data_IF_112711137669
#
_entry.id   IF_112711137669
#
_cell.length_a   1.000
_cell.length_b   1.000
_cell.length_c   1.000
_cell.angle_alpha   90.00
_cell.angle_beta   90.00
_cell.angle_gamma   90.00
#
_symmetry.space_group_name_H-M   'P 1'
#
loop_
_entity.id
_entity.type
_entity.pdbx_description
1 polymer ?
#
# COMPACT_ATOMS: atom_id res chain seq x y z
N UNK A 1 -33.03 7.02 18.45
CA UNK A 1 -32.27 8.42 17.76
C UNK A 1 -31.18 8.59 17.52
N UNK A 2 -30.16 7.97 18.07
CA UNK A 2 -28.69 7.90 17.74
C UNK A 2 -28.30 6.69 16.90
N UNK A 3 -28.93 6.04 16.56
CA UNK A 3 -28.39 4.66 15.23
C UNK A 3 -28.70 5.58 14.41
N UNK A 4 -30.17 6.01 13.54
CA UNK A 4 -30.38 6.25 12.48
C UNK A 4 -29.20 7.94 12.40
N UNK A 5 -29.04 8.11 13.01
CA UNK A 5 -28.26 9.84 12.35
C UNK A 5 -26.07 8.66 12.45
N UNK A 6 -26.20 8.08 12.97
CA UNK A 6 -24.86 7.04 12.72
C UNK A 6 -25.18 6.52 11.59
N UNK A 7 -26.41 6.11 10.70
CA UNK A 7 -25.82 5.28 10.07
C UNK A 7 -26.68 6.21 8.55
N UNK A 8 -27.04 7.53 8.76
CA UNK A 8 -27.35 8.60 7.52
C UNK A 8 -25.58 9.44 7.44
N UNK A 9 -25.02 9.44 8.67
CA UNK A 9 -23.59 10.24 8.61
C UNK A 9 -22.81 9.21 7.53
N UNK A 10 -22.89 8.00 7.88
CA UNK A 10 -21.96 7.01 7.25
C UNK A 10 -22.35 6.62 5.60
N UNK A 11 -23.76 6.77 5.82
CA UNK A 11 -24.10 6.60 4.25
C UNK A 11 -24.00 7.96 3.37
N UNK A 12 -23.90 9.18 4.43
CA UNK A 12 -23.14 10.48 3.22
C UNK A 12 -22.20 10.61 3.29
N UNK A 13 -20.82 9.93 4.07
CA UNK A 13 -19.76 9.84 3.92
C UNK A 13 -19.42 8.39 3.04
N UNK A 14 -20.39 8.02 2.91
CA UNK A 14 -20.19 6.32 1.77
C UNK A 14 -20.11 6.77 0.10
N UNK A 15 -21.12 7.90 0.11
CA UNK A 15 -21.31 8.84 -0.92
C UNK A 15 -20.51 9.04 -1.70
N UNK A 16 -19.38 10.10 -0.69
CA UNK A 16 -18.21 10.43 -1.31
C UNK A 16 -17.59 9.40 -1.81
N UNK A 17 -17.35 8.44 -1.13
CA UNK A 17 -16.40 7.20 -1.20
C UNK A 17 -16.48 6.34 -2.32
N UNK A 18 -17.51 6.52 -3.08
CA UNK A 18 -17.97 5.55 -3.82
C UNK A 18 -17.34 5.39 -5.19
N UNK A 19 -16.99 6.36 -5.39
CA UNK A 19 -16.20 6.93 -6.38
C UNK A 19 -14.42 6.47 -6.72
N UNK A 20 -13.97 5.33 -6.29
CA UNK A 20 -12.67 5.20 -6.73
C UNK A 20 -12.18 3.71 -6.41
N UNK A 21 -12.79 2.44 -6.81
CA UNK A 21 -11.95 1.40 -7.32
C UNK A 21 -12.35 0.46 -8.58
N UNK A 22 -12.21 1.31 -9.67
CA UNK A 22 -12.27 0.55 -10.81
C UNK A 22 -11.27 -0.59 -10.54
N UNK A 23 -11.47 -1.83 -9.93
CA UNK A 23 -10.61 -2.86 -10.21
C UNK A 23 -10.40 -3.45 -11.10
N UNK A 24 -9.29 -3.04 -11.58
CA UNK A 24 -8.87 -3.76 -12.83
C UNK A 24 -8.86 -5.06 -13.04
N UNK A 25 -9.30 -5.96 -13.77
CA UNK A 25 -8.98 -7.29 -13.61
C UNK A 25 -7.33 -7.87 -13.86
N UNK A 26 -6.84 -8.50 -13.24
CA UNK A 26 -5.56 -9.25 -13.52
C UNK A 26 -5.81 -9.65 -14.42
N UNK A 27 -5.04 -9.23 -15.83
CA UNK A 27 -4.91 -10.12 -17.12
C UNK A 27 -4.89 -11.83 -16.45
N UNK A 28 -5.95 -12.06 -16.90
CA UNK A 28 -6.03 -13.24 -16.56
C UNK A 28 -4.65 -14.58 -17.38
N UNK A 29 -3.76 -14.66 -15.87
CA UNK A 29 -3.34 -15.60 -16.16
C UNK A 29 -3.72 -16.81 -17.05
N UNK A 30 -3.32 -17.48 -18.00
CA UNK A 30 -3.99 -18.71 -18.41
C UNK A 30 -3.71 -19.96 -17.46
N UNK A 31 -5.00 -20.02 -16.87
CA UNK A 31 -5.57 -20.80 -15.79
C UNK A 31 -5.61 -22.28 -16.49
N UNK A 32 -4.14 -22.34 -16.96
CA UNK A 32 -4.06 -23.97 -17.30
C UNK A 32 -4.14 -24.38 -15.76
N UNK A 33 -5.56 -25.42 -15.51
CA UNK A 33 -5.46 -26.48 -14.41
C UNK A 33 -4.60 -27.01 -14.25
N UNK A 34 -3.46 -26.48 -13.35
CA UNK A 34 -2.20 -26.84 -12.36
C UNK A 34 -2.86 -27.09 -10.63
N UNK A 35 -2.27 -27.88 -10.99
CA UNK A 35 -2.26 -28.71 -9.45
C UNK A 35 -2.34 -27.45 -8.73
N UNK A 36 -2.73 -27.21 -7.42
CA UNK A 36 -2.98 -26.14 -6.14
C UNK A 36 -1.51 -26.75 -5.59
N UNK A 37 -0.93 -25.49 -5.59
CA UNK A 37 0.53 -25.03 -5.09
C UNK A 37 1.63 -25.88 -5.85
N UNK A 38 1.44 -25.78 -7.16
CA UNK A 38 3.15 -25.93 -8.22
C UNK A 38 3.39 -24.67 -8.59
N UNK A 39 3.00 -23.83 -8.73
CA UNK A 39 3.73 -22.32 -9.16
C UNK A 39 3.19 -21.20 -7.87
N UNK A 40 4.56 -20.45 -7.83
CA UNK A 40 3.98 -19.47 -6.69
C UNK A 40 4.63 -18.17 -6.82
N UNK A 41 5.32 -17.96 -8.10
CA UNK A 41 5.47 -16.51 -8.22
C UNK A 41 5.61 -16.74 -9.71
N UNK A 42 5.14 -15.78 -10.36
CA UNK A 42 5.03 -15.33 -12.01
C UNK A 42 5.79 -13.82 -12.56
N UNK A 43 6.61 -13.92 -13.12
CA UNK A 43 7.72 -12.32 -12.99
C UNK A 43 8.63 -13.09 -14.43
N UNK A 44 8.75 -11.97 -15.17
CA UNK A 44 9.47 -12.14 -16.80
C UNK A 44 8.82 -12.58 -17.51
N UNK A 45 7.70 -13.01 -17.78
CA UNK A 45 6.77 -13.40 -18.66
C UNK A 45 6.40 -15.20 -18.82
N UNK A 46 6.92 -15.75 -17.34
CA UNK A 46 7.31 -17.14 -17.04
C UNK A 46 6.78 -17.12 -15.49
N UNK A 47 6.41 -18.53 -15.08
CA UNK A 47 6.67 -19.37 -13.90
C UNK A 47 7.56 -19.75 -13.27
N UNK A 48 8.17 -18.97 -12.22
CA UNK A 48 9.56 -19.40 -12.05
C UNK A 48 9.56 -20.44 -11.72
N UNK A 49 10.87 -21.47 -11.57
CA UNK A 49 11.25 -22.64 -10.93
C UNK A 49 11.43 -22.84 -10.21
N UNK A 50 11.75 -23.33 -8.99
CA UNK A 50 12.86 -23.20 -7.56
C UNK A 50 13.98 -23.30 -7.92
N UNK A 51 14.95 -22.55 -7.30
CA UNK A 51 16.30 -22.15 -7.42
C UNK A 51 16.52 -21.13 -7.74
N UNK A 52 17.61 -20.36 -8.27
CA UNK A 52 18.07 -19.28 -9.05
C UNK A 52 18.02 -19.39 -10.80
N UNK A 53 17.58 -17.98 -11.28
CA UNK A 53 17.02 -17.98 -12.25
C UNK A 53 17.94 -16.11 -12.89
N UNK A 54 18.47 -16.11 -13.47
CA UNK A 54 19.79 -14.76 -14.10
C UNK A 54 18.27 -14.01 -14.51
N UNK A 55 18.33 -12.88 -15.04
CA UNK A 55 17.36 -11.64 -14.70
C UNK A 55 18.14 -10.75 -15.68
N UNK A 56 18.25 -10.68 -16.62
CA UNK A 56 19.53 -9.53 -17.41
C UNK A 56 20.41 -9.44 -16.54
N UNK A 57 20.77 -8.68 -16.32
CA UNK A 57 22.80 -8.73 -15.33
C UNK A 57 22.25 -9.21 -13.64
N UNK A 58 20.85 -9.02 -13.26
CA UNK A 58 20.74 -9.65 -11.88
C UNK A 58 19.93 -10.92 -11.77
N UNK A 59 19.81 -11.15 -10.82
CA UNK A 59 19.33 -12.57 -10.13
C UNK A 59 18.03 -12.53 -9.94
N UNK A 60 17.30 -13.71 -9.84
CA UNK A 60 16.36 -14.00 -9.23
C UNK A 60 16.31 -15.25 -8.27
N UNK A 61 15.58 -15.51 -6.76
CA UNK A 61 15.84 -17.29 -5.89
C UNK A 61 14.86 -17.54 -5.76
N UNK A 62 13.91 -18.21 -6.12
CA UNK A 62 12.76 -19.12 -5.48
C UNK A 62 13.00 -19.93 -4.71
N UNK A 63 13.29 -20.31 -3.23
CA UNK A 63 12.86 -20.73 -2.48
C UNK A 63 11.50 -20.95 -2.24
N UNK A 64 10.96 -22.71 -2.86
CA UNK A 64 9.81 -22.95 -2.56
C UNK A 64 9.09 -23.51 -1.07
N UNK A 65 10.61 -23.78 -0.25
CA UNK A 65 10.56 -24.12 1.18
C UNK A 65 10.22 -23.16 1.81
N UNK A 66 10.95 -22.13 1.86
CA UNK A 66 11.01 -21.34 3.01
C UNK A 66 9.79 -19.93 2.18
N UNK A 67 8.93 -19.99 1.31
CA UNK A 67 8.43 -19.23 0.65
C UNK A 67 8.72 -17.62 0.43
N UNK A 68 10.39 -18.00 -0.40
CA UNK A 68 10.76 -16.79 -0.81
C UNK A 68 11.17 -16.49 -1.54
N UNK A 69 11.19 -14.94 -2.64
CA UNK A 69 11.52 -14.42 -3.83
C UNK A 69 12.68 -13.98 -3.19
N UNK A 70 13.90 -14.06 -3.29
CA UNK A 70 14.84 -13.10 -3.62
C UNK A 70 15.28 -12.78 -5.17
N UNK A 71 15.13 -10.91 -4.97
CA UNK A 71 15.39 -10.54 -6.42
C UNK A 71 17.09 -9.75 -6.02
N UNK A 72 17.61 -9.62 -6.81
CA UNK A 72 19.44 -8.93 -6.62
C UNK A 72 19.50 -8.01 -8.01
N UNK A 73 19.64 -7.01 -8.13
CA UNK A 73 20.41 -6.03 -9.16
C UNK A 73 19.15 -6.73 -10.22
N UNK A 74 17.85 -6.47 -10.21
CA UNK A 74 17.42 -6.78 -11.76
C UNK A 74 16.39 -5.72 -12.09
N UNK A 75 15.97 -5.42 -13.06
CA UNK A 75 15.57 -4.78 -13.91
C UNK A 75 14.36 -5.33 -15.09
N UNK A 76 12.77 -5.02 -14.24
CA UNK A 76 11.99 -6.23 -14.76
C UNK A 76 11.16 -5.09 -15.67
N UNK A 77 10.31 -5.71 -16.70
CA UNK A 77 9.87 -4.50 -17.78
C UNK A 77 8.12 -5.22 -17.44
N UNK A 78 7.80 -6.38 -16.82
CA UNK A 78 6.82 -6.88 -16.62
C UNK A 78 6.23 -6.65 -15.08
N UNK A 79 5.21 -7.30 -14.81
CA UNK A 79 4.90 -7.53 -13.41
C UNK A 79 5.13 -8.28 -12.82
N UNK A 80 4.76 -8.76 -11.57
CA UNK A 80 5.55 -9.88 -10.81
C UNK A 80 4.34 -10.09 -10.08
N UNK A 81 3.75 -11.74 -10.10
CA UNK A 81 2.49 -11.78 -9.36
C UNK A 81 3.02 -12.85 -8.28
N UNK A 82 2.79 -12.76 -7.18
CA UNK A 82 2.53 -14.21 -5.93
C UNK A 82 1.01 -14.65 -5.93
N UNK A 83 1.66 -16.09 -6.20
CA UNK A 83 0.10 -16.74 -6.54
C UNK A 83 -0.12 -18.15 -5.18
N UNK A 84 0.75 -17.92 -4.27
CA UNK A 84 0.96 -18.96 -3.22
C UNK A 84 -0.70 -18.91 -2.25
N UNK A 85 -0.85 -19.69 -1.37
CA UNK A 85 -1.87 -19.64 -0.37
C UNK A 85 -1.64 -19.40 1.36
N UNK A 86 -0.43 -19.32 1.17
CA UNK A 86 0.16 -18.87 2.24
C UNK A 86 0.94 -17.65 2.33
N UNK A 87 1.31 -17.20 3.66
CA UNK A 87 2.54 -16.14 3.69
C UNK A 87 3.66 -16.49 2.94
N UNK A 88 3.68 -15.15 2.12
CA UNK A 88 5.15 -15.09 0.92
C UNK A 88 6.51 -14.14 1.37
N UNK A 89 7.09 -13.99 1.14
CA UNK A 89 8.36 -13.17 1.57
C UNK A 89 8.89 -12.79 0.06
N UNK A 90 9.60 -11.60 -0.46
CA UNK A 90 10.08 -11.32 -1.07
C UNK A 90 11.04 -10.12 -0.65
N UNK A 91 12.13 -10.81 -0.83
CA UNK A 91 13.82 -10.37 -0.22
C UNK A 91 14.31 -9.61 -1.15
N UNK A 92 14.39 -8.49 -0.94
CA UNK A 92 15.31 -7.27 -2.09
C UNK A 92 16.64 -6.94 -1.65
N UNK A 93 17.42 -7.07 -2.43
CA UNK A 93 19.13 -7.04 -2.36
C UNK A 93 19.57 -6.12 -3.86
N UNK A 94 20.59 -5.73 -3.32
CA UNK A 94 20.89 -4.44 -4.63
C UNK A 94 20.24 -3.41 -5.09
N UNK A 95 19.94 -3.06 -6.47
CA UNK A 95 19.52 -1.94 -6.55
C UNK A 95 18.49 -2.94 -7.91
N UNK A 96 16.95 -2.68 -7.87
CA UNK A 96 15.63 -3.39 -8.51
C UNK A 96 14.86 -1.96 -8.73
N UNK A 97 14.51 -2.58 -10.15
CA UNK A 97 13.62 -1.87 -11.20
C UNK A 97 12.43 -3.08 -11.43
N UNK A 98 11.31 -2.56 -11.43
CA UNK A 98 10.12 -2.29 -11.53
C UNK A 98 9.46 -2.10 -12.90
N UNK A 99 9.29 -1.66 -14.02
CA UNK A 99 8.52 -0.94 -14.85
C UNK A 99 7.87 -1.72 -16.03
N UNK A 100 6.69 -2.12 -15.37
CA UNK A 100 4.95 -2.81 -16.37
C UNK A 100 4.96 -1.98 -17.43
N UNK A 101 4.28 -2.58 -18.71
CA UNK A 101 4.03 -2.35 -19.59
C UNK A 101 2.23 -1.19 -18.94
N UNK A 102 2.00 -0.16 -20.08
CA UNK A 102 1.14 0.62 -19.08
C UNK A 102 -0.31 0.04 -19.53
N UNK A 103 -0.91 -0.05 -18.16
CA UNK A 103 -2.50 -0.85 -17.74
C UNK A 103 -1.95 -2.04 -16.67
N UNK A 104 -0.80 -2.34 -16.71
CA UNK A 104 0.12 -3.37 -16.03
C UNK A 104 0.22 -2.99 -14.48
N UNK A 105 -0.25 -3.65 -13.87
CA UNK A 105 0.19 -3.50 -11.95
C UNK A 105 1.79 -3.72 -12.09
N UNK A 106 2.59 -3.31 -10.77
CA UNK A 106 4.03 -3.67 -10.64
C UNK A 106 4.24 -5.04 -9.76
N UNK A 107 3.50 -4.85 -8.95
CA UNK A 107 3.64 -6.45 -7.95
C UNK A 107 1.71 -6.58 -7.63
N UNK A 108 1.60 -7.63 -7.94
CA UNK A 108 0.29 -8.21 -7.70
C UNK A 108 0.25 -9.64 -6.41
N UNK A 109 -1.15 -9.74 -5.79
CA UNK A 109 -1.52 -11.39 -5.25
C UNK A 109 -2.32 -12.00 -5.92
N UNK A 110 -2.48 -13.19 -5.10
CA UNK A 110 -3.93 -13.82 -5.27
C UNK A 110 -4.74 -13.47 -3.96
N UNK A 111 -5.67 -13.52 -4.58
CA UNK A 111 -7.19 -13.38 -3.42
C UNK A 111 -6.40 -13.97 -1.99
N UNK A 112 -6.47 -15.49 -1.97
CA UNK A 112 -6.24 -16.42 -1.07
C UNK A 112 -4.77 -16.17 -0.46
N UNK A 113 -3.58 -15.20 -0.82
CA UNK A 113 -2.69 -15.23 -0.01
C UNK A 113 -2.73 -14.30 1.27
N UNK A 114 -2.42 -14.73 2.50
CA UNK A 114 -2.63 -14.00 4.13
C UNK A 114 -2.03 -12.93 4.17
N UNK A 115 -0.30 -12.87 3.74
CA UNK A 115 0.54 -11.37 3.60
C UNK A 115 1.16 -11.75 2.41
N UNK A 116 1.90 -10.61 1.93
CA UNK A 116 2.87 -10.45 1.72
C UNK A 116 3.96 -9.47 2.51
N UNK A 117 5.05 -10.27 2.70
CA UNK A 117 6.04 -9.43 3.12
C UNK A 117 7.50 -9.02 2.41
N UNK A 118 7.76 -7.78 2.20
CA UNK A 118 8.80 -7.21 1.27
C UNK A 118 10.01 -6.64 2.40
N UNK A 119 11.08 -7.63 2.77
CA UNK A 119 11.83 -7.36 3.59
C UNK A 119 13.27 -6.52 2.18
N UNK A 120 13.33 -5.47 2.78
CA UNK A 120 14.74 -4.60 1.97
C UNK A 120 15.49 -4.64 2.63
N UNK A 121 17.15 -5.74 2.24
CA UNK A 121 18.25 -5.27 2.88
C UNK A 121 18.70 -4.17 2.79
N UNK A 122 19.87 -3.77 4.09
CA UNK A 122 20.30 -2.64 3.79
C UNK A 122 21.17 -2.35 2.68
N UNK A 123 21.02 -0.95 2.23
CA UNK A 123 21.28 -0.62 0.75
C UNK A 123 20.64 -1.09 -0.51
N UNK A 124 19.74 -2.10 -0.08
CA UNK A 124 18.96 -2.49 -1.16
C UNK A 124 17.35 -1.26 -1.71
N UNK A 125 17.42 -1.36 -2.96
CA UNK A 125 16.57 -0.19 -3.40
C UNK A 125 15.31 -0.99 -4.28
N UNK A 126 14.13 -0.91 -4.20
CA UNK A 126 13.22 -1.36 -5.24
C UNK A 126 12.50 -0.10 -5.48
N UNK A 127 12.75 -0.02 -6.57
CA UNK A 127 11.60 0.70 -7.81
C UNK A 127 10.57 0.61 -8.56
N UNK A 128 9.63 0.87 -8.08
CA UNK A 128 7.98 0.42 -8.76
C UNK A 128 7.76 1.36 -10.02
N UNK A 129 7.55 1.44 -10.97
CA UNK A 129 6.87 2.47 -11.55
C UNK A 129 5.65 1.72 -12.16
N UNK A 130 4.30 2.26 -12.00
CA UNK A 130 3.49 1.59 -12.88
C UNK A 130 2.76 2.58 -13.71
N UNK A 131 1.81 2.44 -15.23
CA UNK A 131 1.18 3.60 -15.32
C UNK A 131 -0.16 2.96 -15.56
N UNK A 132 -1.33 3.55 -15.48
CA UNK A 132 -3.01 3.68 -15.25
C UNK A 132 -2.90 1.85 -14.73
N UNK A 133 -2.19 2.15 -13.36
CA UNK A 133 -2.33 0.92 -13.02
C UNK A 133 -1.58 0.83 -11.38
N UNK A 134 -2.14 0.12 -10.36
CA UNK A 134 -1.08 0.21 -9.15
C UNK A 134 0.42 -0.35 -9.24
N UNK A 135 1.24 0.47 -8.34
CA UNK A 135 2.52 -0.07 -8.00
C UNK A 135 2.46 -1.51 -7.77
N UNK A 136 1.39 -1.35 -6.38
CA UNK A 136 1.76 -2.88 -5.88
C UNK A 136 -0.22 -2.43 -5.01
N UNK A 137 -0.74 -4.05 -5.52
CA UNK A 137 -1.89 -4.13 -5.37
C UNK A 137 -2.04 -5.78 -4.76
N UNK A 138 -2.42 -5.66 -3.73
CA UNK A 138 -2.13 -6.77 -2.60
C UNK A 138 -4.42 -7.42 -2.84
N UNK A 139 -4.35 -8.60 -3.62
CA UNK A 139 -5.56 -8.59 -3.43
C UNK A 139 -6.38 -9.22 -2.46
N UNK A 140 -5.77 -10.10 -1.58
CA UNK A 140 -6.39 -10.45 -0.46
C UNK A 140 -4.94 -10.22 0.57
N UNK A 141 -5.27 -10.51 1.78
CA UNK A 141 -4.24 -10.90 3.08
C UNK A 141 -3.65 -8.64 2.84
N UNK A 142 -2.58 -9.58 4.22
CA UNK A 142 -1.73 -8.31 4.44
C UNK A 142 -0.49 -7.52 3.48
N UNK A 143 -0.23 -6.67 3.80
CA UNK A 143 1.60 -5.60 3.35
C UNK A 143 2.06 -5.67 4.38
N UNK A 144 3.58 -6.21 4.52
CA UNK A 144 4.17 -5.83 5.61
C UNK A 144 5.48 -5.55 4.63
N UNK A 145 6.04 -4.51 4.87
CA UNK A 145 7.28 -4.00 4.16
C UNK A 145 8.51 -3.53 5.02
N UNK A 146 9.63 -3.66 5.53
CA UNK A 146 10.57 -3.68 6.27
C UNK A 146 12.19 -4.07 6.14
N UNK A 147 12.99 -3.66 6.47
CA UNK A 147 14.20 -3.74 6.96
C UNK A 147 14.64 -2.20 6.22
N UNK A 148 16.30 -2.37 5.95
CA UNK A 148 16.74 -0.94 6.39
C UNK A 148 16.98 -0.55 4.89
N UNK A 149 16.43 -0.99 3.73
CA UNK A 149 16.50 -0.47 2.52
C UNK A 149 15.51 0.49 1.96
N UNK A 150 15.44 0.99 0.57
CA UNK A 150 14.22 1.97 0.19
C UNK A 150 13.32 1.08 -0.87
N UNK A 151 12.07 1.48 -0.61
CA UNK A 151 10.85 1.15 -1.95
C UNK A 151 10.70 2.49 -2.28
N UNK A 152 10.44 2.60 -3.56
CA UNK A 152 10.30 3.80 -4.22
C UNK A 152 8.75 3.17 -5.04
N UNK A 153 7.61 3.74 -4.84
CA UNK A 153 6.31 3.39 -5.82
C UNK A 153 6.08 4.57 -6.39
N UNK A 154 5.37 4.38 -7.66
CA UNK A 154 5.27 5.64 -9.09
C UNK A 154 4.38 4.72 -9.62
N UNK A 155 2.67 5.56 -9.38
CA UNK A 155 1.46 5.09 -10.26
C UNK A 155 0.60 6.28 -10.90
N UNK A 156 0.61 6.45 -11.92
CA UNK A 156 -0.45 7.29 -12.44
C UNK A 156 -1.65 6.58 -13.24
N UNK A 157 -2.48 7.24 -14.02
CA UNK A 157 -3.89 7.03 -14.70
C UNK A 157 -4.99 7.08 -13.96
N UNK A 158 -5.16 7.64 -12.32
CA UNK A 158 -5.90 7.61 -11.20
C UNK A 158 -6.01 6.28 -10.79
N UNK A 159 -5.45 5.76 -10.22
CA UNK A 159 -5.34 4.61 -9.81
C UNK A 159 -4.38 4.33 -7.84
N UNK A 160 -5.19 4.07 -7.07
CA UNK A 160 -3.93 3.78 -6.22
C UNK A 160 -2.36 3.37 -5.86
N UNK A 161 -1.71 4.30 -5.25
CA UNK A 161 -0.45 3.83 -5.66
C UNK A 161 0.15 2.43 -4.62
N UNK A 162 -0.54 1.88 -4.27
CA UNK A 162 -0.28 0.77 -3.07
C UNK A 162 -2.00 0.59 -2.50
N UNK A 163 -2.33 -0.39 -2.71
CA UNK A 163 -3.92 -1.49 -2.23
C UNK A 163 -3.70 -2.43 -1.93
N UNK A 164 -4.44 -2.50 -0.41
CA UNK A 164 -4.60 -3.81 -0.03
C UNK A 164 -5.68 -3.61 0.87
N UNK A 165 -6.47 -4.94 1.22
CA UNK A 165 -7.51 -5.18 1.71
C UNK A 165 -7.47 -5.08 3.22
N UNK A 166 -5.94 -5.93 3.86
CA UNK A 166 -5.64 -5.83 4.98
C UNK A 166 -4.63 -4.75 5.75
N UNK A 167 -4.25 -5.25 6.56
CA UNK A 167 -3.59 -4.21 7.33
C UNK A 167 -1.85 -4.40 6.39
N UNK A 168 -1.58 -2.61 6.42
CA UNK A 168 -0.66 -2.45 5.77
C UNK A 168 0.61 -1.69 6.86
N UNK A 169 1.29 -2.47 6.65
CA UNK A 169 2.87 -2.19 8.12
C UNK A 169 3.87 -1.58 7.12
N UNK A 170 4.16 -0.65 7.47
CA UNK A 170 5.63 -0.08 7.25
C UNK A 170 6.67 -0.18 8.24
N UNK A 171 8.00 -1.41 8.32
CA UNK A 171 8.94 -1.65 9.66
C UNK A 171 10.42 -1.06 9.62
N UNK A 172 10.87 0.06 9.87
CA UNK A 172 11.93 0.00 9.85
C UNK A 172 12.63 0.72 8.51
N UNK A 173 12.14 0.73 7.77
CA UNK A 173 12.06 1.18 6.33
C UNK A 173 12.21 2.43 5.62
N UNK A 174 12.53 2.85 4.87
CA UNK A 174 12.70 3.76 3.46
C UNK A 174 11.19 3.85 2.62
N UNK A 175 10.08 4.28 2.53
CA UNK A 175 9.48 4.69 1.46
C UNK A 175 8.83 5.98 1.00
N UNK A 176 8.95 5.84 -0.50
CA UNK A 176 8.89 7.26 -1.62
C UNK A 176 7.54 6.88 -2.03
N UNK A 177 6.33 7.09 -1.83
CA UNK A 177 4.67 7.09 -2.76
C UNK A 177 4.68 8.54 -3.52
N UNK A 178 4.81 7.76 -5.33
CA UNK A 178 4.20 9.09 -6.04
C UNK A 178 2.69 8.55 -6.68
N UNK A 179 1.79 9.49 -6.64
CA UNK A 179 1.07 9.07 -7.30
C UNK A 179 -0.25 10.08 -8.14
N UNK A 180 -1.04 9.99 -8.61
CA UNK A 180 -2.53 10.98 -9.40
C UNK A 180 -3.45 10.79 -8.49
N UNK A 181 -3.24 9.81 -7.67
CA UNK A 181 -5.31 9.60 -6.95
C UNK A 181 -5.00 9.27 -5.38
N UNK A 182 -5.35 8.24 -4.47
CA UNK A 182 -4.35 7.78 -3.13
C UNK A 182 -3.29 7.05 -3.65
N UNK A 183 -2.45 7.74 -2.42
CA UNK A 183 -1.00 6.83 -2.14
C UNK A 183 -0.91 5.56 -1.44
N UNK A 184 -1.68 5.47 -0.32
CA UNK A 184 -2.03 4.13 0.49
C UNK A 184 -3.45 3.83 0.61
N UNK A 185 -4.01 2.88 0.24
CA UNK A 185 -5.74 2.89 -0.21
C UNK A 185 -5.37 1.32 0.45
N UNK A 186 -6.29 1.53 1.71
CA UNK A 186 -6.72 0.25 3.05
C UNK A 186 -8.23 0.52 2.69
N UNK A 187 -8.62 -0.96 1.43
CA UNK A 187 -10.03 -0.73 1.60
C UNK A 187 -11.12 -1.52 2.06
N UNK A 188 -12.11 -1.32 2.07
CA UNK A 188 -13.08 -1.83 2.92
C UNK A 188 -13.02 -2.91 2.40
N UNK A 189 -13.47 -4.06 3.83
CA UNK A 189 -13.46 -5.69 3.59
C UNK A 189 -14.90 -6.01 4.33
N UNK A 190 -15.78 -6.31 4.16
CA UNK A 190 -16.91 -7.12 4.53
C UNK A 190 -16.76 -8.16 5.11
N UNK A 191 -16.96 -8.86 5.87
CA UNK A 191 -16.99 -10.06 6.37
C UNK A 191 -18.91 -10.74 6.41
N UNK A 192 -19.06 -11.12 5.08
CA UNK A 192 -20.45 -11.99 4.85
C UNK A 192 -20.73 -12.58 6.49
N UNK A 193 -19.57 -13.37 6.90
CA UNK A 193 -20.33 -14.30 7.90
C UNK A 193 -20.80 -13.67 9.57
N UNK A 194 -19.92 -12.41 9.51
CA UNK A 194 -20.20 -11.71 10.73
C UNK A 194 -21.38 -10.76 10.40
N UNK A 195 -21.48 -10.14 8.98
CA UNK A 195 -22.34 -9.00 9.09
C UNK A 195 -21.81 -7.75 9.15
N UNK A 196 -20.77 -7.54 9.31
CA UNK A 196 -19.49 -6.39 9.61
C UNK A 196 -18.52 -5.79 8.58
N UNK A 197 -17.90 -4.83 8.54
CA UNK A 197 -16.59 -4.19 8.37
C UNK A 197 -15.57 -5.36 8.99
N UNK A 198 -14.27 -5.39 8.82
CA UNK A 198 -13.36 -5.93 9.07
C UNK A 198 -12.61 -4.42 9.65
N UNK A 199 -12.06 -4.21 10.56
CA UNK A 199 -11.38 -3.37 10.81
C UNK A 199 -9.88 -3.61 10.63
N UNK A 200 -8.97 -2.62 9.64
CA UNK A 200 -7.98 -2.68 9.31
C UNK A 200 -6.96 -1.75 10.10
N UNK A 201 -5.26 -1.74 9.44
CA UNK A 201 -4.56 -1.11 9.87
C UNK A 201 -3.42 -0.59 9.15
N UNK A 202 -3.47 0.93 8.91
CA UNK A 202 -2.15 1.21 8.46
C UNK A 202 -0.67 1.74 9.50
N UNK A 203 0.12 1.07 9.64
CA UNK A 203 1.21 1.11 10.82
C UNK A 203 2.37 1.66 10.16
N UNK A 204 3.37 2.53 10.63
CA UNK A 204 4.06 2.90 10.46
C UNK A 204 4.70 2.78 11.41
N UNK A 205 6.27 2.15 11.91
CA UNK A 205 6.82 2.38 12.95
C UNK A 205 8.61 2.29 12.43
N UNK A 206 9.42 2.92 13.14
CA UNK A 206 10.52 3.06 13.10
C UNK A 206 11.51 3.89 11.55
N UNK A 207 10.12 4.11 10.65
CA UNK A 207 10.64 4.47 9.39
C UNK A 207 10.36 5.73 9.24
N UNK A 208 10.92 5.75 7.55
CA UNK A 208 10.64 7.25 6.85
C UNK A 208 9.76 6.64 5.58
N UNK A 209 8.37 8.07 5.33
CA UNK A 209 7.52 7.31 4.51
C UNK A 209 7.59 9.04 4.06
N UNK A 210 7.21 9.14 2.93
CA UNK A 210 7.20 10.32 1.90
C UNK A 210 6.54 10.04 0.63
N UNK A 211 4.88 10.77 0.50
CA UNK A 211 3.56 10.03 0.30
C UNK A 211 3.33 11.42 -0.48
N UNK A 212 3.43 11.86 -1.92
CA UNK A 212 2.99 12.92 -2.87
C UNK A 212 1.88 12.52 -3.85
N UNK A 213 1.05 13.05 -3.40
CA UNK A 213 0.15 12.52 -4.35
C UNK A 213 -1.04 13.69 -4.34
N UNK A 214 -0.11 15.20 -4.65
CA UNK A 214 -0.57 16.45 -4.80
C UNK A 214 -0.93 16.86 -6.51
N UNK A 215 -0.57 15.94 -7.57
CA UNK A 215 -0.96 15.74 -8.62
C UNK A 215 -2.27 15.26 -8.66
N UNK A 216 -3.07 14.62 -7.37
CA UNK A 216 -4.46 14.15 -7.55
C UNK A 216 -5.31 14.98 -6.87
N UNK A 217 -6.22 14.53 -6.57
CA UNK A 217 -7.36 15.36 -5.71
C UNK A 217 -7.82 14.31 -4.80
N UNK A 218 -7.09 13.35 -4.38
CA UNK A 218 -7.16 12.51 -3.23
C UNK A 218 -6.55 12.09 -1.99
N UNK A 219 -6.78 11.35 -0.59
CA UNK A 219 -5.47 11.07 0.24
C UNK A 219 -4.77 10.44 -0.03
N UNK A 220 -3.74 10.82 0.81
CA UNK A 220 -2.46 10.47 0.61
C UNK A 220 -2.47 9.41 1.56
N UNK A 221 -3.20 8.86 2.14
CA UNK A 221 -3.41 7.65 3.40
C UNK A 221 -5.05 7.42 3.75
N UNK A 222 -5.50 6.77 2.75
CA UNK A 222 -7.20 6.25 3.36
C UNK A 222 -7.25 4.58 3.92
N UNK A 223 -7.67 4.71 4.79
CA UNK A 223 -8.03 3.89 5.73
C UNK A 223 -9.42 3.66 5.96
N UNK A 224 -10.32 2.69 5.43
CA UNK A 224 -11.90 2.73 5.16
C UNK A 224 -12.68 2.46 7.06
N UNK A 225 -11.89 1.53 7.19
CA UNK A 225 -12.25 1.46 8.76
C UNK A 225 -11.42 0.75 9.90
N UNK A 226 -11.05 1.18 10.84
CA UNK A 226 -9.89 0.76 11.36
C UNK A 226 -8.68 1.63 12.10
N UNK A 227 -7.77 1.82 11.98
CA UNK A 227 -6.88 2.69 12.29
C UNK A 227 -5.41 3.06 11.66
N UNK A 228 -4.79 4.18 11.85
CA UNK A 228 -3.48 4.75 11.83
C UNK A 228 -2.81 4.75 12.88
N UNK A 229 -1.63 4.60 12.52
CA UNK A 229 -0.78 4.39 13.98
C UNK A 229 0.62 5.25 13.23
N UNK A 230 1.26 6.49 13.78
CA UNK A 230 2.60 6.08 13.52
C UNK A 230 3.41 6.47 14.63
N UNK A 231 4.73 5.66 14.67
CA UNK A 231 5.44 5.61 16.12
C UNK A 231 6.79 5.86 15.62
N UNK A 232 7.75 6.19 16.09
CA UNK A 232 9.21 6.51 15.96
C UNK A 232 9.28 6.50 14.76
N UNK A 233 8.69 7.42 13.94
CA UNK A 233 8.50 7.22 11.95
C UNK A 233 8.87 8.96 12.11
N UNK A 234 9.30 8.97 10.92
CA UNK A 234 9.09 10.55 10.18
C UNK A 234 8.42 9.97 8.70
N UNK A 235 6.90 10.56 8.67
CA UNK A 235 6.17 11.15 7.73
C UNK A 235 6.09 12.38 7.26
N UNK A 236 5.84 11.97 5.87
CA UNK A 236 5.68 13.55 4.99
C UNK A 236 4.85 13.31 4.15
N UNK A 237 3.83 13.82 4.48
CA UNK A 237 2.29 13.93 3.13
C UNK A 237 1.71 15.59 2.48
N UNK A 238 2.14 14.97 1.36
CA UNK A 238 1.58 16.23 0.36
C UNK A 238 0.26 15.72 -0.90
N UNK A 239 -0.76 16.49 -0.57
CA UNK A 239 -1.63 16.66 -1.29
C UNK A 239 -2.06 18.31 -1.99
N UNK A 240 -3.21 17.93 -3.33
CA UNK A 240 -3.31 19.24 -3.83
C UNK A 240 -4.14 19.66 -2.83
N UNK A 241 -3.96 21.17 -3.70
CA UNK A 241 -4.28 22.16 -2.41
C UNK A 241 -5.48 23.02 -2.90
N UNK A 242 -6.55 22.47 -4.00
CA UNK A 242 -7.64 22.30 -4.55
C UNK A 242 -9.02 22.74 -3.93
N UNK A 243 -9.62 23.65 -4.22
CA UNK A 243 -10.88 23.40 -2.88
C UNK A 243 -11.99 21.94 -3.82
N UNK A 244 -13.04 21.60 -2.61
CA UNK A 244 -13.19 20.22 -3.24
C UNK A 244 -13.11 18.95 -3.74
N UNK A 245 -11.76 18.76 -3.41
CA UNK A 245 -11.42 16.98 -2.97
C UNK A 245 -11.01 16.36 -2.09
N UNK A 246 -11.24 15.37 -2.09
CA UNK A 246 -11.04 14.51 -0.82
C UNK A 246 -9.15 14.38 -0.49
N UNK A 247 -8.71 15.56 -0.48
CA UNK A 247 -7.05 15.48 -0.56
C UNK A 247 -7.05 15.62 1.13
N UNK A 248 -7.34 14.63 1.76
CA UNK A 248 -6.96 14.53 3.70
C UNK A 248 -5.24 14.18 3.36
N UNK A 249 -4.81 14.22 4.51
CA UNK A 249 -3.27 13.81 4.45
C UNK A 249 -3.38 12.45 5.31
N UNK A 250 -4.30 12.38 5.97
CA UNK A 250 -4.25 11.03 6.26
C UNK A 250 -6.08 11.49 6.98
N UNK A 251 -6.88 10.20 6.45
CA UNK A 251 -8.34 9.64 6.61
C UNK A 251 -8.45 8.41 7.07
N UNK A 252 -9.19 8.47 7.95
CA UNK A 252 -9.90 6.95 8.75
C UNK A 252 -11.26 6.96 9.57
N UNK A 253 -11.71 6.33 8.94
CA UNK A 253 -13.48 5.96 10.53
C UNK A 253 -12.47 5.22 11.01
N UNK A 254 -12.02 5.73 12.37
CA UNK A 254 -11.47 5.24 13.65
C UNK A 254 -10.19 5.66 14.17
N UNK A 255 -9.52 5.41 14.87
CA UNK A 255 -8.15 5.95 15.28
C UNK A 255 -7.24 6.54 15.19
N UNK A 256 -6.88 7.20 14.60
CA UNK A 256 -5.35 8.19 14.35
C UNK A 256 -4.68 8.30 15.89
N UNK A 257 -3.20 7.14 16.11
CA UNK A 257 -2.35 7.18 17.43
C UNK A 257 -0.98 7.73 16.30
N UNK A 258 -0.53 8.97 17.30
CA UNK A 258 0.96 9.48 17.14
C UNK A 258 1.63 9.65 17.98
N UNK A 259 2.74 8.67 17.99
CA UNK A 259 3.25 8.36 19.34
C UNK A 259 4.73 8.77 19.24
N UNK A 260 6.00 7.63 20.04
CA UNK A 260 7.14 7.89 20.16
C UNK A 260 8.17 9.29 20.20
N UNK A 261 9.20 9.39 20.99
CA UNK A 261 10.02 10.66 20.77
C UNK A 261 10.32 11.26 19.77
N UNK A 262 10.80 10.00 18.88
CA UNK A 262 11.01 10.19 17.21
C UNK A 262 10.32 10.55 16.41
N UNK A 263 9.19 10.64 16.51
CA UNK A 263 7.98 10.71 15.45
C UNK A 263 8.47 12.25 15.13
N UNK A 264 7.96 12.60 13.97
CA UNK A 264 8.02 13.98 13.07
C UNK A 264 7.33 13.59 11.75
N UNK A 265 5.63 14.12 11.95
CA UNK A 265 4.46 14.33 11.51
C UNK A 265 4.29 15.53 10.65
N UNK A 266 4.54 15.79 9.17
CA UNK A 266 4.18 16.70 8.01
C UNK A 266 3.62 16.75 7.55
N UNK A 267 2.61 17.70 7.07
CA UNK A 267 1.75 17.48 6.18
C UNK A 267 1.36 18.79 5.17
N UNK A 268 1.64 18.74 3.82
CA UNK A 268 1.24 20.25 3.56
C UNK A 268 0.53 19.67 2.23
N UNK A 269 -1.10 20.53 2.19
CA UNK A 269 -2.20 20.09 1.18
C UNK A 269 -3.25 20.58 1.74
N UNK A 270 -4.81 20.62 1.04
CA UNK A 270 -5.87 20.50 1.18
C UNK A 270 -6.52 20.42 2.78
N UNK A 271 -6.70 19.10 3.12
CA UNK A 271 -7.12 18.67 4.39
C UNK A 271 -6.23 18.35 5.19
N UNK A 272 -5.83 18.37 6.50
CA UNK A 272 -5.29 17.76 7.37
C UNK A 272 -5.57 16.26 7.47
N UNK A 273 -5.53 16.22 9.37
CA UNK A 273 -6.01 14.56 9.78
C UNK A 273 -7.52 14.35 9.39
N UNK A 274 -8.20 13.36 9.14
CA UNK A 274 -9.50 13.21 9.98
C UNK A 274 -9.82 11.63 9.91
N UNK A 275 -9.93 11.32 11.52
CA UNK A 275 -10.45 10.40 12.13
C UNK A 275 -11.46 10.69 13.12
N UNK A 276 -12.15 9.30 14.00
CA UNK A 276 -13.26 9.55 14.90
C UNK A 276 -12.17 10.14 16.19
N UNK A 277 -11.10 9.55 16.47
CA UNK A 277 -10.42 10.15 17.07
C UNK A 277 -8.78 10.33 17.57
N UNK A 278 -8.02 11.43 17.33
CA UNK A 278 -6.86 11.80 17.38
C UNK A 278 -6.26 11.96 18.54
N UNK A 279 -5.21 10.83 18.70
CA UNK A 279 -3.94 10.91 20.38
C UNK A 279 -3.26 11.01 19.33
N UNK A 280 -2.32 12.04 20.64
CA UNK A 280 -1.07 12.36 20.05
C UNK A 280 0.09 12.37 21.51
N UNK A 281 0.41 11.30 21.92
CA UNK A 281 1.66 11.08 22.80
C UNK A 281 2.75 11.64 23.05
N UNK A 282 3.65 11.34 21.24
CA UNK A 282 4.82 12.24 21.62
C UNK A 282 5.00 12.44 19.93
N UNK A 283 6.20 12.94 19.87
CA UNK A 283 6.88 13.47 18.63
C UNK A 283 6.51 14.79 18.39
N UNK A 284 6.47 14.92 16.54
CA UNK A 284 6.12 16.31 16.48
C UNK A 284 5.23 16.00 15.33
N UNK A 285 3.93 17.18 15.59
CA UNK A 285 3.16 17.10 14.50
C UNK A 285 3.49 18.74 13.67
N UNK A 286 3.17 18.81 12.42
CA UNK A 286 3.29 19.89 11.47
C UNK A 286 2.30 19.94 10.63
N UNK A 287 0.91 20.32 10.61
CA UNK A 287 0.36 20.40 9.74
C UNK A 287 -0.30 21.71 9.13
N UNK A 288 0.39 22.05 7.64
CA UNK A 288 -0.19 23.19 6.75
C UNK A 288 -1.03 22.57 5.83
N UNK A 289 -2.41 23.38 6.36
CA UNK A 289 -3.79 22.69 5.60
C UNK A 289 -4.54 24.30 4.64
N UNK A 290 -5.01 24.03 3.65
CA UNK A 290 -6.04 25.32 2.97
C UNK A 290 -6.94 25.66 3.92
N UNK A 291 -7.99 24.46 4.36
CA UNK A 291 -9.07 24.31 5.60
C UNK A 291 -8.76 23.40 6.77
N UNK A 292 -9.16 22.48 7.16
CA UNK A 292 -8.78 21.88 8.10
C UNK A 292 -7.58 20.86 8.32
N UNK A 293 -7.24 21.43 9.68
CA UNK A 293 -5.81 20.74 9.88
C UNK A 293 -6.05 19.36 10.24
N UNK A 294 -6.88 19.47 11.59
CA UNK A 294 -7.38 18.27 12.21
C UNK A 294 -8.86 18.14 12.35
N UNK A 295 -9.73 17.09 12.75
CA UNK A 295 -10.63 16.77 12.57
C UNK A 295 -10.85 15.20 12.95
N UNK A 296 -11.66 15.20 14.37
CA UNK A 296 -11.61 14.47 15.16
C UNK A 296 -12.63 14.26 16.56
#
# INVERSE_FOLDING_TARGET
MKNKDKEKNMRTKKLAAVLLAVVMTLCLLPTAAFAAGTHLVYLNDAWLDAGETAVGDGKVTLDVENKTLTIENVALTDFVSFEATEEFTLIVKGTNTITPESGSIGIGTNVNLPALNIVLEEGASLDITADMANAIYIRGGDLKVSGAGSLTLTSSGGYPTLSAPGDITFDGVTVDITGDQVGIFCNEVYDEVEEDYVPTAVTMRNATVDIDVSAGDFQAVYCFYGSITVEDTVLTTTTSMTEESENYGLYVDGDLLIKGDKTDVKHTGGIGFDADTITIEGGKVDVKSNDTALLG
#
